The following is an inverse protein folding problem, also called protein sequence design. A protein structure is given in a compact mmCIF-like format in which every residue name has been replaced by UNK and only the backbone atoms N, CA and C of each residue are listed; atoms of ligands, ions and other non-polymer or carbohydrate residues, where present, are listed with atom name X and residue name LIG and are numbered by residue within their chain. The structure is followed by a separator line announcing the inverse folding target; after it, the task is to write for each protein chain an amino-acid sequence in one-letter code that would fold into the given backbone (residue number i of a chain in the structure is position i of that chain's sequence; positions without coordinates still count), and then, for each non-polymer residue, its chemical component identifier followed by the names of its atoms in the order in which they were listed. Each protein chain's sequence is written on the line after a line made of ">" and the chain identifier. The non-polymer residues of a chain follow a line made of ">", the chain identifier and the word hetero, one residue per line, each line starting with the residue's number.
data_IF_736339084988
#
_entry.id   IF_736339084988
#
_cell.length_a   1.000
_cell.length_b   1.000
_cell.length_c   1.000
_cell.angle_alpha   90.00
_cell.angle_beta   90.00
_cell.angle_gamma   90.00
#
_symmetry.space_group_name_H-M   'P 1'
#
loop_
_entity.id
_entity.type
_entity.pdbx_description
1 polymer ?
#
# COMPACT_ATOMS: atom_id res chain seq x y z
N UNK A 1 -16.62 -1.83 -18.86
CA UNK A 1 -16.36 -2.12 -17.65
C UNK A 1 -16.00 -1.02 -16.65
N UNK A 2 -17.18 -0.75 -15.76
CA UNK A 2 -16.67 0.48 -14.94
C UNK A 2 -15.11 0.51 -14.20
N UNK A 3 -14.94 1.64 -13.46
CA UNK A 3 -14.29 1.54 -12.76
C UNK A 3 -13.58 0.44 -11.05
N UNK A 4 -14.81 0.47 -11.00
CA UNK A 4 -15.44 -0.50 -9.67
C UNK A 4 -15.41 -2.37 -9.83
N UNK A 5 -15.90 -2.36 -11.12
CA UNK A 5 -15.53 -3.71 -11.61
C UNK A 5 -14.48 -3.56 -12.00
N UNK A 6 -13.84 -3.16 -12.90
CA UNK A 6 -12.28 -3.24 -12.92
C UNK A 6 -11.75 -3.55 -11.91
N UNK A 7 -11.26 -2.85 -11.17
CA UNK A 7 -10.54 -3.12 -9.67
C UNK A 7 -10.88 -4.49 -8.69
N UNK A 8 -12.22 -4.86 -8.47
CA UNK A 8 -12.45 -5.98 -8.53
C UNK A 8 -12.22 -6.60 -9.36
N UNK A 9 -12.05 -7.08 -10.40
CA UNK A 9 -11.38 -8.03 -11.39
C UNK A 9 -10.11 -8.69 -11.13
N UNK A 10 -9.57 -7.17 -10.90
CA UNK A 10 -8.07 -7.12 -10.65
C UNK A 10 -7.41 -7.64 -9.21
N UNK A 11 -8.30 -7.47 -8.16
CA UNK A 11 -7.92 -7.80 -7.05
C UNK A 11 -8.40 -9.12 -6.51
N UNK A 12 -9.35 -9.66 -7.41
CA UNK A 12 -9.68 -11.63 -7.44
C UNK A 12 -8.54 -12.41 -8.37
N UNK A 13 -7.84 -11.56 -8.87
CA UNK A 13 -6.79 -12.36 -9.90
C UNK A 13 -5.75 -12.40 -8.92
N UNK A 14 -5.56 -13.84 -8.82
CA UNK A 14 -4.08 -13.89 -7.84
C UNK A 14 -2.83 -14.09 -8.48
N UNK A 15 -2.90 -13.75 -10.00
CA UNK A 15 -1.35 -13.40 -10.39
C UNK A 15 -1.03 -12.03 -10.21
N UNK A 16 -1.91 -11.25 -9.46
CA UNK A 16 -1.55 -9.69 -8.97
C UNK A 16 -1.02 -10.34 -7.28
N UNK A 17 -1.36 -11.34 -7.07
CA UNK A 17 -0.93 -11.43 -5.74
C UNK A 17 0.30 -12.34 -5.06
N UNK A 18 1.27 -11.30 -4.99
CA UNK A 18 3.41 -11.88 -5.39
C UNK A 18 3.13 -12.60 -3.56
N UNK A 19 3.50 -13.91 -3.75
CA UNK A 19 3.89 -14.27 -2.59
C UNK A 19 2.63 -14.37 -1.58
N UNK A 20 1.23 -14.12 -2.01
CA UNK A 20 0.25 -14.19 -1.09
C UNK A 20 0.24 -13.00 -0.86
N UNK A 21 0.88 -12.15 -0.48
CA UNK A 21 0.66 -10.96 0.71
C UNK A 21 0.79 -9.54 -0.24
N UNK A 22 1.93 -9.30 -1.32
CA UNK A 22 2.09 -8.04 -2.01
C UNK A 22 1.15 -8.04 -2.90
N UNK A 23 0.09 -7.07 -3.24
CA UNK A 23 -0.34 -6.73 -4.25
C UNK A 23 0.14 -5.71 -5.36
N UNK A 24 0.32 -6.46 -6.66
CA UNK A 24 0.65 -5.53 -7.84
C UNK A 24 -0.63 -5.61 -9.27
N UNK A 25 -1.50 -4.65 -9.22
CA UNK A 25 -2.11 -4.32 -10.32
C UNK A 25 -1.79 -2.92 -10.98
N UNK A 26 -1.28 -2.92 -12.53
CA UNK A 26 -1.42 -1.63 -13.23
C UNK A 26 -2.59 -0.98 -13.35
N UNK A 27 -3.72 -2.30 -13.41
CA UNK A 27 -4.97 -1.63 -14.00
C UNK A 27 -5.77 -1.24 -13.00
N UNK A 28 -6.10 -1.90 -11.62
CA UNK A 28 -6.89 -1.62 -10.72
C UNK A 28 -5.94 -0.29 -10.52
N UNK A 29 -7.04 1.03 -9.81
CA UNK A 29 -6.43 2.05 -9.59
C UNK A 29 -6.39 2.83 -8.64
N UNK A 30 -6.98 1.60 -7.47
CA UNK A 30 -6.31 1.78 -6.21
C UNK A 30 -4.85 1.96 -5.96
N UNK A 31 -4.38 2.82 -5.07
CA UNK A 31 -3.38 2.66 -3.91
C UNK A 31 -3.63 1.83 -3.25
N UNK A 32 -4.44 2.08 -2.31
CA UNK A 32 -4.81 1.22 -1.20
C UNK A 32 -5.87 0.36 -1.66
N UNK A 33 -5.48 -1.17 -1.00
CA UNK A 33 -6.14 -2.28 -1.31
C UNK A 33 -6.75 -3.33 0.01
N UNK A 34 -7.98 -3.91 -0.14
CA UNK A 34 -7.96 -4.43 1.30
C UNK A 34 -6.65 -5.60 1.23
N UNK A 35 -6.48 -6.20 2.31
CA UNK A 35 -5.90 -7.58 1.79
C UNK A 35 -6.41 -9.04 1.90
N UNK A 36 -5.85 -9.56 0.71
CA UNK A 36 -6.82 -10.93 0.80
C UNK A 36 -7.15 -12.22 1.85
N UNK A 37 -5.24 -12.46 2.51
CA UNK A 37 -5.43 -13.51 3.57
C UNK A 37 -6.17 -12.24 4.67
N UNK A 38 -7.17 -13.26 5.31
CA UNK A 38 -8.10 -12.88 6.59
C UNK A 38 -8.97 -11.58 6.28
N UNK A 39 -9.07 -10.65 5.15
CA UNK A 39 -9.87 -10.06 4.58
C UNK A 39 -9.73 -8.54 5.68
N UNK A 40 -8.76 -8.66 6.67
CA UNK A 40 -8.76 -7.55 7.54
C UNK A 40 -7.50 -6.54 7.01
N UNK A 41 -7.32 -5.51 6.87
CA UNK A 41 -7.00 -4.57 7.13
C UNK A 41 -6.51 -4.26 5.46
N UNK A 42 -5.59 -3.57 5.12
CA UNK A 42 -5.04 -2.81 3.97
C UNK A 42 -3.68 -3.32 3.63
N UNK A 43 -3.34 -3.14 2.38
CA UNK A 43 -2.24 -3.18 1.58
C UNK A 43 -2.26 -2.31 0.30
N UNK A 44 -0.76 -1.59 0.12
CA UNK A 44 -0.56 -0.63 -1.00
C UNK A 44 -0.88 -1.73 -2.21
N UNK A 45 -0.79 -1.22 -3.11
CA UNK A 45 -1.02 -1.64 -4.81
C UNK A 45 0.52 -1.19 -5.28
N UNK A 46 1.50 -1.84 -5.04
CA UNK A 46 2.95 -1.60 -5.89
C UNK A 46 3.30 -1.34 -6.63
N UNK A 47 2.15 -1.42 -7.35
CA UNK A 47 2.15 -0.71 -9.27
C UNK A 47 1.91 0.68 -9.11
N UNK A 48 1.39 1.03 -7.99
CA UNK A 48 1.48 3.29 -7.93
C UNK A 48 2.30 3.05 -7.61
N UNK A 49 2.61 4.34 -8.60
CA UNK A 49 3.84 5.67 -8.00
C UNK A 49 3.70 5.94 -6.43
N UNK A 50 2.03 6.43 -5.94
CA UNK A 50 1.71 6.99 -5.29
C UNK A 50 1.80 5.76 -3.44
N UNK A 51 2.19 4.72 -3.99
CA UNK A 51 2.56 3.46 -2.86
C UNK A 51 4.04 3.95 -2.28
N UNK A 52 4.80 4.24 -3.00
CA UNK A 52 6.19 4.86 -2.67
C UNK A 52 6.68 6.21 -1.55
N UNK A 53 4.98 6.93 -2.05
CA UNK A 53 4.95 7.93 -1.31
C UNK A 53 4.35 7.24 -0.18
N UNK A 54 3.68 6.90 0.29
CA UNK A 54 2.93 6.41 1.75
C UNK A 54 3.85 5.53 2.20
N UNK A 55 4.98 4.71 1.53
CA UNK A 55 5.96 3.71 2.12
C UNK A 55 6.84 4.63 2.71
N UNK A 56 7.49 5.89 2.20
CA UNK A 56 8.01 7.19 2.41
C UNK A 56 7.97 7.56 3.75
N UNK A 57 6.31 8.29 3.68
CA UNK A 57 6.42 9.10 5.33
C UNK A 57 6.05 7.98 5.95
N UNK A 58 5.44 6.49 5.88
CA UNK A 58 5.71 5.54 7.08
C UNK A 58 6.88 5.20 7.51
N UNK A 59 7.89 5.16 7.13
CA UNK A 59 9.35 5.13 7.27
C UNK A 59 10.24 6.57 8.16
N UNK A 60 9.86 7.61 7.14
CA UNK A 60 10.76 8.67 7.79
C UNK A 60 10.01 9.51 8.54
N UNK A 61 8.58 9.37 8.89
CA UNK A 61 8.18 10.15 10.24
C UNK A 61 8.51 9.81 11.62
N UNK A 62 8.69 8.63 11.68
CA UNK A 62 9.60 8.11 12.80
C UNK A 62 10.99 8.17 13.33
N UNK A 63 11.47 8.65 12.09
CA UNK A 63 12.76 8.82 12.20
C UNK A 63 13.04 10.37 12.35
N UNK A 64 12.33 10.91 11.68
CA UNK A 64 11.87 12.47 11.56
C UNK A 64 11.71 13.08 13.31
N UNK A 65 10.44 12.52 13.41
CA UNK A 65 10.05 12.60 15.21
C UNK A 65 11.22 12.09 16.04
N UNK A 66 11.76 10.71 16.25
CA UNK A 66 12.50 10.68 16.99
C UNK A 66 14.05 11.80 16.69
N UNK A 67 14.15 11.91 16.04
CA UNK A 67 15.61 12.94 15.72
C UNK A 67 14.81 14.62 16.45
N UNK A 68 14.20 15.14 16.30
CA UNK A 68 13.15 16.04 16.75
C UNK A 68 13.25 15.77 18.58
N UNK A 69 12.54 14.74 18.99
CA UNK A 69 12.69 14.68 20.52
C UNK A 69 14.09 14.48 20.96
N UNK A 70 15.29 14.08 20.73
CA UNK A 70 16.80 14.19 20.65
C UNK A 70 17.14 15.34 20.93
N UNK A 71 16.83 15.70 19.61
CA UNK A 71 17.36 17.57 19.34
C UNK A 71 16.39 18.62 20.69
N UNK A 72 15.75 18.67 21.02
CA UNK A 72 14.79 19.00 22.47
C UNK A 72 15.26 18.70 23.71
N UNK A 73 15.70 17.50 23.60
CA UNK A 73 16.26 17.06 25.16
C UNK A 73 17.88 17.41 25.58
N UNK A 74 18.33 17.79 24.63
CA UNK A 74 19.41 18.26 25.05
C UNK A 74 19.70 20.02 24.59
#
# INVERSE_FOLDING_TARGET
>A
MNTSEQNQKEYQNINNWKWGVFYYSKRDSRVWTPKQINKQGWTLNFAKPMSYVWISVFILTPVILFLIFVSFKF
#
